data_IF_795432907488
#
_entry.id   IF_795432907488
#
_cell.length_a   1.000
_cell.length_b   1.000
_cell.length_c   1.000
_cell.angle_alpha   90.00
_cell.angle_beta   90.00
_cell.angle_gamma   90.00
#
_symmetry.space_group_name_H-M   'P 1'
#
loop_
_entity.id
_entity.type
_entity.pdbx_description
1 polymer ?
#
# COMPACT_ATOMS: atom_id res chain seq x y z
N UNK A 1 9.06 -8.44 -25.54
CA UNK A 1 8.32 -8.46 -24.33
C UNK A 1 8.88 -7.47 -23.01
N UNK A 2 8.72 -6.30 -23.29
CA UNK A 2 8.99 -5.02 -22.30
C UNK A 2 8.89 -5.38 -20.89
N UNK A 3 7.08 -6.20 -20.81
CA UNK A 3 6.86 -5.42 -19.70
C UNK A 3 5.85 -6.67 -19.52
N UNK A 4 6.28 -7.14 -17.70
CA UNK A 4 5.11 -8.19 -17.37
C UNK A 4 4.62 -7.76 -16.00
N UNK A 5 3.26 -7.52 -15.94
CA UNK A 5 2.55 -7.70 -15.30
C UNK A 5 2.05 -8.37 -13.96
N UNK A 6 2.50 -8.78 -12.73
CA UNK A 6 2.59 -9.31 -11.70
C UNK A 6 1.14 -9.40 -10.74
N UNK A 7 0.24 -10.08 -10.74
CA UNK A 7 -0.54 -10.20 -9.93
C UNK A 7 -0.86 -10.96 -9.07
N UNK A 8 -0.97 -11.02 -8.06
CA UNK A 8 -0.72 -11.94 -6.85
C UNK A 8 -2.66 -11.57 -6.55
N UNK A 9 -3.13 -13.24 -6.87
CA UNK A 9 -4.51 -12.94 -6.33
C UNK A 9 -5.26 -13.84 -4.79
N UNK A 10 -5.64 -13.62 -4.15
CA UNK A 10 -6.53 -14.58 -3.35
C UNK A 10 -8.19 -14.39 -3.01
N UNK A 11 -8.97 -14.88 -3.27
CA UNK A 11 -10.81 -14.63 -2.85
C UNK A 11 -10.89 -12.82 -3.74
N UNK A 12 -10.28 -13.12 -4.68
CA UNK A 12 -10.77 -11.42 -5.84
C UNK A 12 -11.10 -11.64 -6.84
N UNK A 13 -12.39 -12.96 -7.46
CA UNK A 13 -12.11 -12.66 -9.03
C UNK A 13 -13.12 -11.41 -9.68
N UNK A 14 -13.87 -10.75 -8.77
CA UNK A 14 -14.64 -9.28 -8.83
C UNK A 14 -13.03 -8.23 -9.09
N UNK A 15 -12.13 -8.42 -8.29
CA UNK A 15 -11.14 -7.17 -8.63
C UNK A 15 -10.31 -7.09 -9.47
N UNK A 16 -10.16 -8.64 -10.26
CA UNK A 16 -8.97 -9.29 -10.89
C UNK A 16 -10.08 -8.86 -12.42
N UNK A 17 -11.12 -8.73 -12.31
CA UNK A 17 -12.16 -8.68 -13.73
C UNK A 17 -12.17 -7.41 -14.19
N UNK A 18 -12.27 -6.48 -13.14
CA UNK A 18 -11.87 -5.15 -13.38
C UNK A 18 -10.78 -4.98 -13.92
N UNK A 19 -9.79 -5.07 -13.12
CA UNK A 19 -8.05 -4.80 -13.53
C UNK A 19 -7.82 -5.50 -14.59
N UNK A 20 -8.06 -6.83 -15.40
CA UNK A 20 -7.62 -7.15 -16.69
C UNK A 20 -8.38 -6.11 -17.79
N UNK A 21 -9.96 -6.29 -17.29
CA UNK A 21 -10.74 -5.09 -18.56
C UNK A 21 -9.99 -3.75 -18.44
N UNK A 22 -9.56 -3.08 -17.31
CA UNK A 22 -8.42 -2.04 -17.75
C UNK A 22 -7.29 -2.42 -18.53
N UNK A 23 -6.59 -3.37 -18.32
CA UNK A 23 -5.38 -3.94 -19.22
C UNK A 23 -5.71 -3.65 -20.62
N UNK A 24 -7.02 -3.96 -20.80
CA UNK A 24 -7.77 -4.18 -22.29
C UNK A 24 -7.57 -3.40 -23.08
N UNK A 25 -7.97 -1.87 -22.40
CA UNK A 25 -7.40 -0.21 -22.75
C UNK A 25 -6.33 0.22 -23.11
N UNK A 26 -4.81 -0.17 -22.58
CA UNK A 26 -4.14 0.25 -23.07
C UNK A 26 -3.28 0.59 -23.92
N UNK A 27 -2.92 1.86 -24.56
CA UNK A 27 -2.28 2.17 -25.73
C UNK A 27 -1.34 1.47 -26.09
N UNK A 28 -0.52 0.77 -25.32
CA UNK A 28 0.69 0.32 -25.39
C UNK A 28 0.51 -1.33 -25.23
N UNK A 29 0.50 -2.54 -26.16
CA UNK A 29 0.36 -3.57 -26.21
C UNK A 29 1.59 -4.83 -26.27
N UNK A 30 2.64 -4.31 -25.69
CA UNK A 30 4.32 -4.86 -25.41
C UNK A 30 4.33 -5.62 -24.04
N UNK A 31 3.29 -6.05 -23.71
CA UNK A 31 3.54 -6.95 -22.45
C UNK A 31 2.71 -7.96 -22.23
N UNK A 32 2.93 -8.55 -21.34
CA UNK A 32 1.91 -10.38 -20.54
C UNK A 32 1.40 -9.79 -19.02
N UNK A 33 0.59 -10.41 -18.88
CA UNK A 33 -0.25 -10.37 -17.81
C UNK A 33 -0.20 -12.02 -16.75
N UNK A 34 0.66 -12.02 -15.82
CA UNK A 34 0.75 -13.10 -15.02
C UNK A 34 -0.04 -12.80 -13.46
N UNK A 35 -1.75 -13.82 -13.85
CA UNK A 35 -2.14 -13.90 -12.50
C UNK A 35 -1.62 -14.83 -12.00
N UNK A 36 -1.18 -15.10 -10.46
CA UNK A 36 -0.71 -16.23 -9.66
C UNK A 36 -1.75 -15.89 -8.44
N UNK A 37 -2.68 -17.06 -8.29
CA UNK A 37 -3.31 -17.80 -7.68
C UNK A 37 -2.07 -18.16 -6.21
N UNK A 38 -2.97 -17.27 -4.86
CA UNK A 38 -2.24 -17.91 -3.72
C UNK A 38 -3.23 -18.68 -2.87
N UNK A 39 -3.57 -19.75 -3.60
CA UNK A 39 -4.39 -20.48 -3.12
C UNK A 39 -5.88 -20.26 -2.27
N UNK A 40 -6.63 -19.57 -3.37
CA UNK A 40 -7.95 -19.28 -3.41
C UNK A 40 -8.94 -20.34 -3.37
N UNK A 41 -10.13 -20.07 -2.36
CA UNK A 41 -11.08 -21.39 -2.17
C UNK A 41 -12.31 -20.22 -2.92
N UNK A 42 -11.80 -19.28 -3.52
CA UNK A 42 -12.90 -18.68 -5.11
C UNK A 42 -11.95 -18.12 -6.05
N UNK A 43 -11.33 -18.81 -6.52
CA UNK A 43 -10.34 -19.24 -7.88
C UNK A 43 -11.07 -17.63 -8.90
N UNK A 44 -10.23 -16.93 -9.42
CA UNK A 44 -10.22 -16.28 -10.67
C UNK A 44 -10.04 -17.18 -12.19
N UNK A 45 -9.72 -18.14 -12.30
CA UNK A 45 -9.54 -18.66 -13.79
C UNK A 45 -10.19 -17.90 -15.00
N UNK A 46 -11.76 -18.72 -14.50
CA UNK A 46 -12.98 -18.18 -15.35
C UNK A 46 -12.74 -17.06 -15.77
N UNK A 47 -12.34 -16.16 -15.44
CA UNK A 47 -12.13 -14.55 -15.10
C UNK A 47 -10.91 -14.63 -16.28
N UNK A 48 -9.75 -14.95 -15.96
CA UNK A 48 -8.40 -14.51 -16.58
C UNK A 48 -8.84 -15.17 -17.76
N UNK A 49 -9.59 -16.40 -18.12
CA UNK A 49 -9.80 -17.19 -19.62
C UNK A 49 -10.97 -15.92 -20.39
N UNK A 50 -11.46 -15.61 -19.72
CA UNK A 50 -12.28 -14.21 -20.67
C UNK A 50 -11.80 -13.24 -21.11
N UNK A 51 -10.29 -13.16 -20.99
CA UNK A 51 -9.67 -12.11 -21.47
C UNK A 51 -8.01 -13.21 -22.23
N UNK A 52 -8.17 -13.94 -22.71
CA UNK A 52 -7.10 -14.93 -23.12
C UNK A 52 -6.92 -14.24 -25.05
N UNK A 53 -7.87 -14.09 -25.25
CA UNK A 53 -8.10 -13.27 -26.61
C UNK A 53 -8.00 -12.12 -26.95
N UNK A 54 -7.65 -11.16 -25.89
CA UNK A 54 -7.83 -9.80 -26.09
C UNK A 54 -6.07 -9.40 -25.13
N UNK A 55 -5.82 -10.20 -24.46
CA UNK A 55 -4.63 -10.63 -23.83
C UNK A 55 -3.53 -11.51 -23.49
N UNK A 56 -2.24 -11.27 -23.73
CA UNK A 56 -1.28 -12.38 -23.38
C UNK A 56 -1.52 -12.34 -22.10
N UNK A 57 -2.04 -13.32 -21.13
CA UNK A 57 -2.45 -14.28 -19.98
C UNK A 57 -1.86 -14.79 -19.82
N UNK A 58 -0.96 -15.66 -18.28
CA UNK A 58 -0.52 -16.58 -18.09
C UNK A 58 -1.66 -16.63 -16.22
N UNK A 59 -1.98 -17.88 -16.09
CA UNK A 59 -2.77 -18.32 -14.99
C UNK A 59 -1.59 -19.44 -14.25
N UNK A 60 -1.57 -19.13 -13.15
CA UNK A 60 -0.81 -20.13 -11.93
C UNK A 60 -1.74 -19.85 -10.59
N UNK A 61 -1.74 -21.33 -10.58
CA UNK A 61 -2.27 -21.81 -8.64
C UNK A 61 -1.07 -22.41 -8.00
N UNK A 62 -1.22 -21.67 -6.69
CA UNK A 62 0.03 -22.41 -6.13
C UNK A 62 -0.69 -22.54 -4.33
N UNK A 63 0.01 -23.30 -3.13
CA UNK A 63 -0.20 -22.82 -2.07
C UNK A 63 -0.31 -21.59 -1.48
N UNK A 64 -1.29 -21.21 -0.48
CA UNK A 64 -0.88 -20.07 -0.34
C UNK A 64 0.26 -19.96 0.77
N UNK A 65 1.77 -18.85 0.22
CA UNK A 65 2.45 -18.44 1.11
C UNK A 65 2.16 -16.89 1.27
N UNK A 66 1.19 -16.20 1.07
CA UNK A 66 1.14 -14.45 1.06
C UNK A 66 2.21 -13.99 -0.26
N UNK A 67 1.64 -12.55 0.04
CA UNK A 67 1.51 -11.78 -1.27
C UNK A 67 2.80 -11.73 -1.48
N UNK A 68 4.00 -11.69 -0.85
CA UNK A 68 5.43 -11.15 -1.94
C UNK A 68 5.92 -12.37 -2.00
N UNK A 69 5.63 -13.75 -1.78
CA UNK A 69 6.01 -15.38 -2.18
C UNK A 69 5.41 -15.23 -3.70
N UNK A 70 3.95 -14.92 -3.89
CA UNK A 70 2.96 -14.63 -4.50
C UNK A 70 3.80 -13.75 -6.07
N UNK A 71 4.16 -12.90 -5.67
CA UNK A 71 4.72 -12.06 -6.51
C UNK A 71 6.02 -12.72 -6.91
N UNK A 72 7.21 -13.06 -6.56
CA UNK A 72 8.08 -13.62 -6.30
C UNK A 72 7.87 -14.91 -7.49
N UNK A 73 6.79 -15.91 -7.33
CA UNK A 73 6.50 -16.84 -8.07
C UNK A 73 6.24 -16.54 -9.39
N UNK A 74 5.45 -15.38 -9.49
CA UNK A 74 4.84 -14.79 -10.85
C UNK A 74 5.95 -14.13 -11.62
N UNK A 75 6.96 -13.28 -11.20
CA UNK A 75 8.44 -12.96 -11.89
C UNK A 75 9.06 -14.18 -12.18
N UNK A 76 9.37 -15.31 -11.19
CA UNK A 76 10.19 -16.54 -12.15
C UNK A 76 9.72 -17.19 -13.29
N UNK A 77 8.54 -16.77 -13.50
CA UNK A 77 8.07 -16.94 -14.86
C UNK A 77 7.74 -15.74 -15.88
N UNK A 78 8.16 -14.93 -15.53
CA UNK A 78 7.84 -13.25 -16.84
C UNK A 78 8.73 -13.49 -17.32
N UNK A 79 8.43 -12.88 -18.56
CA UNK A 79 9.67 -13.31 -19.89
C UNK A 79 10.03 -11.23 -20.04
N UNK A 80 9.14 -10.29 -19.12
CA UNK A 80 9.49 -8.90 -19.31
C UNK A 80 10.69 -8.36 -19.32
N UNK A 81 11.42 -7.28 -19.59
CA UNK A 81 12.27 -6.37 -19.27
C UNK A 81 11.85 -6.27 -17.71
N UNK A 82 10.67 -5.14 -17.72
CA UNK A 82 10.26 -4.74 -16.01
C UNK A 82 8.94 -5.73 -16.14
N UNK A 83 9.29 -5.80 -14.63
CA UNK A 83 7.92 -6.63 -13.84
C UNK A 83 7.20 -5.49 -12.77
N UNK A 84 6.11 -5.28 -13.45
CA UNK A 84 5.25 -3.88 -13.26
C UNK A 84 4.40 -5.06 -11.77
N UNK A 85 4.95 -4.98 -10.83
CA UNK A 85 4.07 -4.95 -9.90
C UNK A 85 2.54 -4.77 -9.44
N UNK A 86 1.60 -5.32 -9.64
CA UNK A 86 0.32 -4.47 -9.04
C UNK A 86 -0.79 -5.44 -7.62
N UNK A 87 -1.38 -4.97 -6.85
CA UNK A 87 -2.17 -5.40 -6.34
C UNK A 87 -3.35 -5.53 -7.20
N UNK A 88 -4.48 -6.59 -7.15
CA UNK A 88 -5.60 -7.41 -7.74
C UNK A 88 -6.98 -5.97 -7.92
N UNK A 89 -6.51 -5.26 -6.70
CA UNK A 89 -7.77 -4.28 -6.41
C UNK A 89 -7.53 -2.81 -7.08
N UNK A 90 -6.13 -2.81 -8.12
CA UNK A 90 -5.88 -1.79 -9.02
C UNK A 90 -7.04 -1.39 -10.15
N UNK A 91 -6.91 -0.23 -10.87
CA UNK A 91 -7.64 -0.17 -12.07
C UNK A 91 -6.64 0.43 -12.83
N UNK A 92 -5.70 0.26 -14.07
CA UNK A 92 -5.12 1.28 -15.05
C UNK A 92 -5.73 2.11 -15.73
N UNK A 93 -5.14 3.80 -15.26
CA UNK A 93 -5.65 4.59 -16.82
C UNK A 93 -5.41 3.92 -18.21
N UNK A 94 -5.76 4.32 -19.33
CA UNK A 94 -5.15 3.57 -21.05
C UNK A 94 -3.94 4.23 -21.16
N UNK A 95 -3.18 5.23 -20.85
CA UNK A 95 -2.17 5.91 -20.98
C UNK A 95 -0.81 5.55 -19.85
N UNK A 96 -1.30 4.94 -18.88
CA UNK A 96 -0.13 3.99 -18.22
C UNK A 96 1.17 3.70 -18.64
N UNK A 97 1.08 3.16 -19.76
CA UNK A 97 2.35 2.42 -20.25
C UNK A 97 2.98 4.04 -20.85
N UNK A 98 2.36 4.50 -21.53
CA UNK A 98 2.87 5.72 -22.04
C UNK A 98 3.42 6.70 -21.41
N UNK A 99 3.15 6.69 -19.95
CA UNK A 99 3.52 8.09 -18.98
C UNK A 99 5.21 6.62 -18.49
N UNK A 100 4.95 5.39 -18.30
CA UNK A 100 6.08 4.41 -17.87
C UNK A 100 7.40 5.05 -19.00
N UNK A 101 6.98 4.86 -20.32
CA UNK A 101 8.03 4.98 -21.46
C UNK A 101 8.41 6.31 -21.57
N UNK A 102 7.73 7.64 -21.58
CA UNK A 102 8.08 8.74 -21.34
C UNK A 102 9.00 8.97 -20.53
N UNK A 103 9.13 8.53 -19.00
CA UNK A 103 9.64 8.87 -17.66
C UNK A 103 10.64 7.76 -18.08
N UNK A 104 11.34 6.60 -18.22
CA UNK A 104 12.34 5.74 -18.78
C UNK A 104 12.72 6.42 -19.63
N UNK A 105 12.81 7.20 -21.00
CA UNK A 105 13.19 7.80 -22.27
C UNK A 105 13.92 9.03 -21.68
N UNK A 106 13.58 9.41 -20.79
CA UNK A 106 13.96 10.98 -19.57
C UNK A 106 15.30 10.25 -19.06
N UNK A 107 15.24 9.30 -18.08
CA UNK A 107 15.90 8.26 -17.59
C UNK A 107 15.91 7.04 -17.30
N UNK A 108 16.37 6.38 -17.85
CA UNK A 108 16.49 4.64 -17.59
C UNK A 108 16.87 4.68 -15.92
N UNK A 109 15.99 4.17 -15.34
CA UNK A 109 16.29 3.61 -13.78
C UNK A 109 16.26 1.89 -13.69
N UNK A 110 16.39 1.77 -12.34
CA UNK A 110 16.25 0.37 -11.72
C UNK A 110 15.08 -0.24 -11.50
N UNK A 111 14.49 0.64 -10.38
CA UNK A 111 13.36 0.57 -10.01
C UNK A 111 12.55 2.36 -10.29
N UNK A 112 11.07 2.02 -9.87
CA UNK A 112 9.81 2.66 -10.07
C UNK A 112 8.79 2.52 -9.45
N UNK A 113 7.98 4.28 -9.28
CA UNK A 113 6.38 3.78 -8.40
C UNK A 113 5.85 4.63 -8.92
N UNK A 114 4.72 4.81 -8.90
CA UNK A 114 3.44 5.22 -9.36
C UNK A 114 2.64 6.02 -8.34
N UNK A 115 1.87 6.88 -8.04
CA UNK A 115 1.05 7.53 -7.20
C UNK A 115 -0.06 6.60 -6.87
N UNK A 116 -1.17 6.43 -6.07
CA UNK A 116 -2.34 5.98 -5.97
C UNK A 116 -2.99 7.04 -6.00
N UNK A 117 -4.52 6.73 -6.54
CA UNK A 117 -5.71 7.89 -6.71
C UNK A 117 -7.06 7.31 -6.49
N UNK A 118 -7.60 7.99 -6.01
CA UNK A 118 -9.21 7.70 -5.22
C UNK A 118 -9.90 7.51 -6.77
N UNK A 119 -11.01 6.81 -6.56
CA UNK A 119 -12.09 6.75 -7.89
C UNK A 119 -12.66 7.25 -7.93
N UNK A 120 -13.44 8.14 -8.61
CA UNK A 120 -14.59 8.39 -8.30
C UNK A 120 -15.74 7.90 -7.75
N UNK A 121 -16.20 6.58 -8.46
CA UNK A 121 -17.40 5.53 -7.54
C UNK A 121 -16.72 4.68 -6.65
N UNK A 122 -15.61 5.48 -5.19
CA UNK A 122 -15.50 5.07 -3.96
C UNK A 122 -16.28 5.62 -3.20
N UNK A 123 -16.96 4.79 -2.45
CA UNK A 123 -18.08 5.34 -1.07
C UNK A 123 -17.93 6.46 -0.90
N UNK A 124 -18.82 6.61 0.28
CA UNK A 124 -17.90 8.08 1.05
C UNK A 124 -17.07 7.69 2.09
N UNK A 125 -17.36 6.09 2.79
CA UNK A 125 -16.25 5.35 3.22
C UNK A 125 -14.78 5.91 3.03
N UNK A 126 -15.27 5.17 1.66
CA UNK A 126 -13.11 4.89 1.30
C UNK A 126 -13.26 6.23 0.81
N UNK A 127 -13.74 7.19 0.69
CA UNK A 127 -13.33 9.08 0.36
C UNK A 127 -12.83 8.93 1.69
N UNK A 128 -13.47 9.21 2.72
CA UNK A 128 -13.04 9.39 4.08
C UNK A 128 -11.61 8.71 4.32
N UNK A 129 -11.63 7.11 4.23
CA UNK A 129 -10.28 6.43 4.53
C UNK A 129 -9.18 7.06 3.45
N UNK A 130 -9.54 7.64 2.19
CA UNK A 130 -8.41 7.92 1.27
C UNK A 130 -8.04 9.32 2.34
N UNK A 131 -8.89 10.00 2.27
CA UNK A 131 -8.32 10.94 3.09
C UNK A 131 -7.60 11.11 4.59
N UNK A 132 -7.67 10.05 5.34
CA UNK A 132 -7.27 10.02 6.36
C UNK A 132 -5.85 9.23 6.15
N UNK A 133 -5.24 8.76 4.79
CA UNK A 133 -4.48 8.34 4.68
C UNK A 133 -3.50 9.16 3.75
N UNK A 134 -4.17 10.37 3.40
CA UNK A 134 -3.46 11.11 2.30
C UNK A 134 -3.30 12.98 3.06
N UNK A 135 -3.60 12.75 4.35
CA UNK A 135 -4.22 14.05 4.62
C UNK A 135 -2.59 14.39 5.45
N UNK A 136 -1.96 15.64 5.38
CA UNK A 136 -1.33 16.31 6.40
C UNK A 136 -1.38 15.70 7.16
N UNK A 137 -2.64 16.29 7.88
CA UNK A 137 -2.79 16.25 9.30
C UNK A 137 -2.69 14.99 10.10
N UNK A 138 -2.89 13.56 9.41
CA UNK A 138 -3.12 12.17 9.45
C UNK A 138 -1.47 11.73 9.37
N UNK A 139 -0.72 11.46 8.50
CA UNK A 139 0.29 11.22 7.59
C UNK A 139 1.87 12.02 7.59
N UNK A 140 1.87 13.58 8.03
CA UNK A 140 2.68 14.33 7.93
C UNK A 140 3.70 14.89 6.33
N UNK A 141 2.37 14.25 5.45
CA UNK A 141 2.81 14.61 4.42
C UNK A 141 3.88 13.43 3.50
N UNK A 142 4.00 12.10 4.34
CA UNK A 142 4.43 11.20 3.64
C UNK A 142 3.80 10.56 2.51
N UNK A 143 2.60 10.53 2.30
CA UNK A 143 1.51 10.37 0.74
C UNK A 143 1.00 11.30 0.41
N UNK A 144 0.71 11.48 -0.40
CA UNK A 144 -0.27 12.36 -1.35
C UNK A 144 0.53 14.32 -1.64
N UNK A 145 1.52 14.09 -0.84
CA UNK A 145 3.09 15.20 -0.79
C UNK A 145 3.34 15.66 -2.58
N UNK A 146 2.81 17.00 -2.56
CA UNK A 146 4.31 17.36 -4.25
C UNK A 146 5.29 16.96 -4.14
N UNK A 147 5.90 17.70 -2.46
CA UNK A 147 7.13 17.77 -2.98
C UNK A 147 7.66 16.73 -1.94
N UNK A 148 8.78 16.27 -2.50
CA UNK A 148 9.80 15.30 -2.02
C UNK A 148 10.71 15.05 -0.41
N UNK A 149 9.87 14.69 0.64
CA UNK A 149 10.70 15.25 2.29
C UNK A 149 12.00 13.95 2.17
N UNK A 150 11.99 12.98 1.09
CA UNK A 150 13.14 11.86 1.11
C UNK A 150 13.32 10.83 -0.18
N UNK A 151 14.62 9.82 -0.14
CA UNK A 151 13.74 9.21 -1.06
C UNK A 151 12.50 8.76 -1.31
N UNK A 152 12.00 8.02 -2.55
CA UNK A 152 10.57 7.50 -2.87
C UNK A 152 10.82 6.15 -2.55
N UNK A 153 9.85 5.16 -1.98
CA UNK A 153 10.14 4.14 -1.36
C UNK A 153 9.00 3.30 -2.78
N UNK A 154 9.23 2.88 -3.31
CA UNK A 154 7.98 2.11 -4.40
C UNK A 154 7.09 1.20 -3.72
N UNK A 155 5.87 1.13 -3.60
CA UNK A 155 4.27 0.18 -3.17
C UNK A 155 4.18 -0.81 -3.97
N UNK A 156 4.09 -1.94 -3.32
CA UNK A 156 3.34 -3.08 -4.46
C UNK A 156 2.36 -3.27 -4.80
N UNK A 157 1.36 -2.25 -4.83
CA UNK A 157 0.16 -1.61 -5.65
C UNK A 157 0.72 -1.29 -7.15
N UNK A 158 1.81 -0.29 -7.05
CA UNK A 158 2.34 0.19 -8.20
C UNK A 158 3.74 0.38 -8.17
N UNK A 159 4.46 -0.59 -8.36
CA UNK A 159 6.10 -0.72 -8.36
C UNK A 159 6.66 -1.54 -9.82
N UNK A 160 7.66 -0.70 -10.61
CA UNK A 160 8.20 -1.56 -11.55
C UNK A 160 9.95 -1.38 -11.30
N UNK A 161 10.28 -2.57 -11.48
CA UNK A 161 11.29 -3.16 -11.42
C UNK A 161 12.55 -4.07 -12.16
N UNK A 162 13.53 -3.45 -12.75
CA UNK A 162 14.00 -4.21 -13.63
C UNK A 162 14.20 -5.75 -13.63
N UNK A 163 14.28 -6.74 -13.92
CA UNK A 163 14.13 -8.48 -13.75
C UNK A 163 15.52 -8.93 -13.04
N UNK A 164 16.58 -8.54 -14.08
CA UNK A 164 17.60 -8.95 -13.21
C UNK A 164 18.25 -7.86 -12.24
N UNK A 165 17.60 -6.90 -11.65
CA UNK A 165 17.63 -6.21 -10.28
C UNK A 165 16.92 -6.97 -9.13
N UNK A 166 15.70 -7.23 -9.60
CA UNK A 166 14.39 -8.23 -8.68
C UNK A 166 15.31 -9.47 -8.52
N UNK A 167 15.48 -9.92 -9.49
CA UNK A 167 16.77 -11.55 -9.22
C UNK A 167 17.68 -10.97 -8.17
N UNK A 168 18.18 -10.26 -8.57
CA UNK A 168 19.92 -10.29 -7.87
C UNK A 168 19.74 -9.50 -6.65
N UNK A 169 18.34 -9.03 -6.16
CA UNK A 169 17.97 -8.77 -4.86
C UNK A 169 17.27 -10.05 -4.27
N UNK A 170 17.13 -11.23 -4.41
CA UNK A 170 16.16 -12.02 -4.32
C UNK A 170 14.70 -11.71 -4.20
N UNK A 171 14.34 -10.73 -4.73
CA UNK A 171 12.91 -10.76 -4.73
C UNK A 171 12.23 -9.82 -3.11
N UNK A 172 10.98 -10.37 -2.94
CA UNK A 172 10.01 -10.26 -1.66
C UNK A 172 10.27 -11.17 -0.73
N UNK A 173 11.12 -10.03 0.64
CA UNK A 173 10.98 -11.47 1.73
C UNK A 173 9.98 -11.61 2.03
N UNK A 174 10.37 -13.28 2.52
CA UNK A 174 9.09 -13.40 4.04
C UNK A 174 9.10 -12.69 5.02
N UNK A 175 8.17 -11.89 4.44
CA UNK A 175 7.29 -10.73 5.58
C UNK A 175 6.03 -10.62 5.36
N UNK A 176 4.93 -10.63 6.39
CA UNK A 176 3.33 -10.91 6.28
C UNK A 176 3.27 -9.23 5.69
N UNK A 177 4.03 -8.42 6.37
CA UNK A 177 3.81 -6.35 5.82
C UNK A 177 4.79 -6.04 6.36
N UNK A 178 5.16 -5.07 4.80
CA UNK A 178 5.97 -4.28 4.78
C UNK A 178 7.15 -4.72 3.97
N UNK A 179 6.83 -5.82 2.99
CA UNK A 179 7.77 -6.82 2.40
C UNK A 179 7.94 -5.57 1.22
N UNK A 180 7.30 -4.76 0.94
CA UNK A 180 7.61 -3.55 -0.40
C UNK A 180 8.76 -2.38 0.24
N UNK A 181 8.35 -2.30 1.17
CA UNK A 181 9.43 -1.50 2.11
C UNK A 181 11.14 -2.09 2.41
N UNK A 182 10.53 -3.39 2.50
CA UNK A 182 12.08 -4.39 2.59
C UNK A 182 12.23 -3.90 1.43
N UNK A 183 12.01 -4.71 0.51
CA UNK A 183 12.76 -4.88 -0.82
C UNK A 183 12.79 -3.02 -1.50
N UNK A 184 12.13 -1.86 -1.27
CA UNK A 184 12.47 -0.83 -1.68
C UNK A 184 14.11 -0.09 -0.99
N UNK A 185 14.40 -0.90 0.31
CA UNK A 185 15.39 -0.28 1.29
C UNK A 185 16.58 -1.43 0.67
N UNK A 186 16.53 -2.35 0.05
CA UNK A 186 17.47 -3.45 -0.62
C UNK A 186 17.60 -2.68 -1.68
N UNK A 187 16.73 -2.20 -2.74
CA UNK A 187 16.89 -1.46 -4.15
C UNK A 187 18.10 -0.28 -3.37
N UNK A 188 17.71 0.68 -2.64
CA UNK A 188 18.38 1.60 -2.40
C UNK A 188 19.93 1.28 -1.69
N UNK A 189 20.34 0.17 -1.15
CA UNK A 189 21.28 -0.76 -0.51
C UNK A 189 22.13 -1.04 -1.29
N UNK A 190 21.52 -1.91 -2.24
CA UNK A 190 22.34 -2.49 -3.33
C UNK A 190 22.98 -0.88 -4.65
N UNK A 191 22.51 0.19 -4.86
CA UNK A 191 22.71 0.84 -5.23
C UNK A 191 22.18 1.43 -6.38
N UNK A 192 21.04 0.56 -6.55
CA UNK A 192 20.02 0.96 -7.51
C UNK A 192 19.69 2.48 -7.82
N UNK A 193 19.19 3.12 -8.75
CA UNK A 193 18.20 4.03 -9.24
C UNK A 193 16.52 3.81 -9.36
N UNK A 194 16.02 4.45 -7.94
CA UNK A 194 15.07 4.67 -8.12
C UNK A 194 13.89 5.79 -7.85
N UNK A 195 13.32 5.78 -8.71
CA UNK A 195 12.18 7.38 -8.98
C UNK A 195 10.99 7.11 -9.04
N UNK A 196 10.31 8.03 -8.68
CA UNK A 196 8.66 8.39 -8.55
C UNK A 196 8.69 8.48 -9.96
N UNK A 197 7.61 8.08 -10.41
CA UNK A 197 6.92 8.42 -11.91
C UNK A 197 5.59 8.63 -11.35
N UNK A 198 5.26 10.38 -11.66
CA UNK A 198 4.19 10.74 -11.23
C UNK A 198 2.98 10.44 -11.96
N UNK A 199 3.11 10.60 -13.26
CA UNK A 199 2.08 10.12 -14.21
C UNK A 199 1.47 8.78 -14.38
N UNK A 200 2.56 8.04 -14.10
CA UNK A 200 2.35 6.32 -14.44
C UNK A 200 1.16 5.92 -12.86
N UNK A 201 0.24 6.87 -12.40
CA UNK A 201 -0.53 6.25 -11.27
C UNK A 201 -1.51 5.52 -11.62
N UNK A 202 -2.31 5.02 -10.59
CA UNK A 202 -3.34 3.68 -10.56
C UNK A 202 -4.38 4.22 -9.71
N UNK A 203 -5.65 3.80 -10.13
CA UNK A 203 -6.43 3.61 -8.92
C UNK A 203 -6.33 2.55 -8.40
N UNK A 204 -6.37 2.77 -6.88
CA UNK A 204 -6.70 1.98 -6.18
C UNK A 204 -7.77 1.75 -5.02
N UNK A 205 -8.31 0.86 -5.50
CA UNK A 205 -9.35 0.62 -4.31
C UNK A 205 -9.21 0.63 -2.38
N UNK A 206 -9.60 1.39 -1.73
CA UNK A 206 -9.79 1.82 -0.37
C UNK A 206 -10.80 0.32 0.28
N UNK A 207 -10.22 0.40 1.53
CA UNK A 207 -11.05 -0.54 2.51
C UNK A 207 -12.50 -0.03 2.71
N UNK A 208 -13.00 -0.74 2.24
CA UNK A 208 -14.72 -0.58 2.31
C UNK A 208 -15.48 -0.42 3.60
N UNK A 209 -15.00 -1.08 4.70
CA UNK A 209 -15.21 -0.28 5.81
C UNK A 209 -14.33 0.08 6.84
N UNK A 210 -14.74 0.77 8.33
CA UNK A 210 -13.41 1.76 9.40
C UNK A 210 -13.18 0.14 9.96
N UNK A 211 -13.34 -1.17 9.84
CA UNK A 211 -13.01 -2.23 11.06
C UNK A 211 -11.74 -3.05 10.22
N UNK A 212 -12.07 -2.87 8.75
CA UNK A 212 -10.90 -3.38 7.48
C UNK A 212 -9.36 -2.49 8.16
N UNK A 213 -10.54 -0.85 7.97
CA UNK A 213 -9.41 0.17 7.99
C UNK A 213 -8.34 0.01 8.82
N UNK A 214 -9.20 -0.04 10.29
CA UNK A 214 -8.43 -0.27 11.78
C UNK A 214 -7.11 -1.78 11.54
N UNK A 215 -7.62 -2.99 11.09
CA UNK A 215 -7.06 -3.95 11.03
C UNK A 215 -5.37 -3.76 10.31
N UNK A 216 -5.93 -3.23 8.69
CA UNK A 216 -4.90 -2.40 8.25
C UNK A 216 -3.66 -1.36 8.61
N UNK A 217 -4.12 0.06 9.23
CA UNK A 217 -3.05 0.15 10.20
C UNK A 217 -2.46 0.19 11.50
N UNK A 218 -3.08 -0.88 11.94
CA UNK A 218 -2.85 -1.34 13.11
C UNK A 218 -1.52 -2.22 12.46
N UNK A 219 -1.86 -3.20 11.68
CA UNK A 219 -0.32 -4.14 10.97
C UNK A 219 0.51 -3.76 10.52
N UNK A 220 0.34 -2.35 9.96
CA UNK A 220 1.06 -1.35 9.59
C UNK A 220 1.97 -0.66 10.18
N UNK A 221 1.75 -0.44 11.45
CA UNK A 221 2.41 0.15 12.90
C UNK A 221 3.01 -1.18 13.46
N UNK A 222 2.88 -2.66 14.03
CA UNK A 222 3.65 -4.09 14.03
C UNK A 222 4.83 -3.52 13.14
N UNK A 223 4.20 -3.60 11.64
CA UNK A 223 5.36 -4.17 10.24
C UNK A 223 5.97 -2.66 10.75
N UNK A 224 6.18 -1.64 11.02
CA UNK A 224 7.56 -0.77 11.18
C UNK A 224 8.31 -0.96 12.35
N UNK A 225 7.95 -1.62 13.51
CA UNK A 225 8.64 -1.75 14.66
C UNK A 225 9.50 -3.24 13.84
N UNK A 226 9.09 -4.22 13.02
CA UNK A 226 9.63 -4.94 12.38
C UNK A 226 10.62 -4.99 11.31
N UNK A 227 10.41 -3.83 10.33
CA UNK A 227 11.32 -2.92 9.99
C UNK A 227 12.90 -2.61 10.23
N UNK A 228 11.93 -2.04 11.72
CA UNK A 228 13.41 -1.16 12.70
C UNK A 228 14.09 -2.03 12.95
N UNK A 229 13.93 -3.26 13.64
CA UNK A 229 14.67 -4.02 14.07
C UNK A 229 15.44 -5.24 12.82
N UNK A 230 14.96 -4.85 11.89
CA UNK A 230 15.98 -5.36 10.89
C UNK A 230 16.78 -4.47 10.02
N UNK A 231 16.19 -3.13 9.93
CA UNK A 231 17.14 -1.58 9.32
C UNK A 231 17.03 -0.37 10.53
N UNK A 232 17.40 -0.41 11.64
CA UNK A 232 17.06 0.94 12.54
C UNK A 232 17.16 2.44 11.95
N UNK A 233 17.91 2.40 11.25
CA UNK A 233 17.84 3.58 10.25
C UNK A 233 16.70 3.82 9.30
N UNK A 234 15.71 3.39 9.11
CA UNK A 234 14.37 2.95 8.43
C UNK A 234 13.44 4.21 9.14
N UNK A 235 13.45 3.68 10.72
CA UNK A 235 12.64 4.56 11.82
C UNK A 235 12.91 5.66 11.52
N UNK A 236 11.84 6.81 11.43
CA UNK A 236 11.55 8.24 11.22
C UNK A 236 11.01 8.72 12.51
N UNK A 237 11.10 9.82 12.56
CA UNK A 237 10.20 10.32 13.93
C UNK A 237 8.71 10.61 13.11
N UNK A 238 8.54 10.60 12.05
CA UNK A 238 7.16 10.44 11.75
C UNK A 238 6.18 9.30 11.97
N UNK A 239 7.22 8.26 12.24
CA UNK A 239 6.74 7.09 12.31
C UNK A 239 6.50 6.90 13.96
N UNK A 240 6.87 7.47 14.72
CA UNK A 240 6.54 7.78 16.35
C UNK A 240 5.27 8.46 16.37
N UNK A 241 5.11 9.43 15.79
CA UNK A 241 3.81 10.72 16.03
C UNK A 241 2.40 9.73 16.05
N UNK A 242 2.26 8.78 15.80
CA UNK A 242 1.08 8.15 15.74
C UNK A 242 0.70 7.48 16.66
N UNK A 243 2.30 6.95 17.71
CA UNK A 243 2.17 6.11 18.91
C UNK A 243 2.21 7.29 20.30
N UNK A 244 2.73 8.56 20.09
CA UNK A 244 2.83 9.87 20.70
C UNK A 244 1.00 10.22 20.76
N UNK A 245 0.40 10.25 19.30
CA UNK A 245 -0.92 10.62 19.23
C UNK A 245 -1.91 9.88 20.24
N UNK A 246 -1.57 8.78 20.27
CA UNK A 246 -2.21 7.40 21.15
C UNK A 246 -2.50 7.72 22.48
N UNK A 247 -1.02 8.02 22.81
CA UNK A 247 -1.09 7.59 24.34
C UNK A 247 -1.03 9.64 24.27
N UNK A 248 -1.27 10.18 23.91
CA UNK A 248 -2.02 11.57 23.92
C UNK A 248 -3.60 11.72 23.77
N UNK A 249 -4.31 10.85 23.41
CA UNK A 249 -5.84 10.82 23.55
C UNK A 249 -6.02 9.76 25.10
N UNK A 250 -5.51 9.41 25.04
CA UNK A 250 -5.43 7.82 26.53
C UNK A 250 -5.01 9.10 27.38
N UNK A 251 -3.97 9.51 27.75
CA UNK A 251 -3.75 11.06 28.39
C UNK A 251 -4.93 11.72 28.66
N UNK A 252 -5.33 12.56 27.47
CA UNK A 252 -6.42 13.54 27.89
C UNK A 252 -8.07 13.06 27.60
N UNK A 253 -8.47 11.59 27.26
CA UNK A 253 -9.65 11.23 28.05
C UNK A 253 -9.03 10.40 29.40
N UNK A 254 -8.35 10.19 29.94
CA UNK A 254 -7.97 9.97 31.93
C UNK A 254 -8.31 11.84 32.83
N UNK A 255 -7.07 12.71 31.87
CA UNK A 255 -7.43 14.20 32.80
C UNK A 255 -9.28 14.49 32.40
N UNK A 256 -9.63 14.00 31.59
CA UNK A 256 -10.98 14.82 30.95
C UNK A 256 -11.93 14.65 32.83
N UNK A 257 -11.52 13.09 33.41
CA UNK A 257 -12.44 13.13 35.06
C UNK A 257 -11.92 14.05 35.67
N UNK A 258 -10.97 15.28 35.50
CA UNK A 258 -10.43 16.08 37.01
C UNK A 258 -10.03 17.48 36.16
N UNK A 259 -10.27 17.36 34.38
CA UNK A 259 -10.46 18.52 34.00
C UNK A 259 -10.90 18.61 32.83
N UNK A 260 -12.47 19.21 32.56
CA UNK A 260 -13.53 19.39 31.70
C UNK A 260 -12.84 20.07 30.40
N UNK A 261 -12.04 20.77 30.48
CA UNK A 261 -10.72 21.25 29.04
C UNK A 261 -10.03 20.49 28.59
N UNK A 262 -9.73 19.48 29.20
CA UNK A 262 -9.14 18.34 28.19
C UNK A 262 -9.06 18.21 27.07
N UNK A 263 -10.27 17.83 27.02
CA UNK A 263 -10.92 17.16 25.70
C UNK A 263 -10.94 18.11 24.40
N UNK A 264 -11.05 19.61 24.98
CA UNK A 264 -10.95 20.49 23.82
C UNK A 264 -9.79 20.56 22.34
N UNK A 265 -8.99 19.97 22.64
CA UNK A 265 -8.03 19.63 21.88
C UNK A 265 -8.07 18.44 20.95
N UNK A 266 -8.91 17.75 21.21
CA UNK A 266 -9.44 16.54 20.62
C UNK A 266 -10.46 16.70 19.94
N UNK A 267 -11.25 17.68 20.42
CA UNK A 267 -12.25 18.49 19.48
C UNK A 267 -11.99 19.13 18.36
N UNK A 268 -10.76 20.02 18.88
CA UNK A 268 -9.99 20.93 17.85
C UNK A 268 -9.33 20.07 16.57
N UNK A 269 -8.98 19.09 16.72
CA UNK A 269 -8.49 18.18 16.11
C UNK A 269 -9.71 17.63 14.85
N UNK A 270 -10.43 17.24 15.74
CA UNK A 270 -11.23 16.81 15.07
C UNK A 270 -12.19 18.13 13.82
N UNK A 271 -12.52 18.72 14.38
CA UNK A 271 -12.89 20.44 13.67
C UNK A 271 -12.05 21.05 12.56
N UNK A 272 -10.67 20.59 12.73
CA UNK A 272 -9.61 20.83 11.70
C UNK A 272 -9.93 19.44 10.41
N UNK A 273 -9.59 18.39 11.46
CA UNK A 273 -9.87 17.09 9.92
C UNK A 273 -11.82 17.33 9.14
N UNK A 274 -12.55 17.54 10.31
CA UNK A 274 -13.56 17.94 9.13
C UNK A 274 -13.78 18.79 8.25
N UNK A 275 -13.34 20.05 8.72
CA UNK A 275 -13.28 21.65 7.74
C UNK A 275 -12.60 21.24 6.29
N UNK A 276 -11.91 20.66 6.77
CA UNK A 276 -10.07 20.46 5.50
C UNK A 276 -10.97 18.91 4.52
N UNK A 277 -11.61 17.93 5.30
CA UNK A 277 -12.38 16.96 4.37
C UNK A 277 -13.27 17.16 4.17
N UNK A 278 -14.32 17.96 4.20
CA UNK A 278 -15.54 18.55 3.73
C UNK A 278 -14.95 19.25 2.49
N UNK A 279 -13.79 20.39 2.58
CA UNK A 279 -13.58 21.13 1.42
C UNK A 279 -12.89 20.41 0.18
N UNK A 280 -12.07 19.68 1.13
CA UNK A 280 -11.53 18.68 0.02
C UNK A 280 -12.12 17.87 -0.91
N UNK A 281 -13.50 16.96 -0.41
CA UNK A 281 -14.26 15.89 -1.05
C UNK A 281 -15.88 16.64 -1.40
N UNK A 282 -15.98 18.61 -1.13
CA UNK A 282 -17.10 18.67 -1.11
C UNK A 282 -18.26 18.17 -0.90
N UNK A 283 -18.18 17.85 0.85
CA UNK A 283 -19.10 16.55 0.99
C UNK A 283 -18.80 16.44 2.69
N UNK A 284 -19.94 17.22 3.36
CA UNK A 284 -20.46 17.49 4.76
C UNK A 284 -19.74 15.82 5.50
N UNK A 285 -20.90 15.42 4.42
CA UNK A 285 -20.92 13.41 5.79
C UNK A 285 -19.57 13.35 5.00
N UNK A 286 -18.79 13.30 4.35
CA UNK A 286 -17.31 12.93 3.95
C UNK A 286 -16.73 13.04 5.22
N UNK A 287 -16.66 14.83 5.62
CA UNK A 287 -15.79 15.62 6.95
C UNK A 287 -16.22 14.62 7.89
N UNK A 288 -17.33 14.60 8.29
CA UNK A 288 -17.81 13.68 9.27
C UNK A 288 -16.97 12.06 9.37
N UNK A 289 -17.44 11.39 8.43
CA UNK A 289 -16.38 10.49 7.81
C UNK A 289 -15.15 10.40 8.76
N UNK A 290 -14.48 11.32 7.70
CA UNK A 290 -12.99 11.58 7.80
C UNK A 290 -12.44 11.71 9.45
N UNK A 291 -13.12 12.37 10.29
CA UNK A 291 -13.24 12.25 11.86
C UNK A 291 -12.89 10.95 12.15
N UNK A 292 -13.80 10.07 12.06
CA UNK A 292 -13.66 8.58 12.54
C UNK A 292 -11.97 8.01 11.79
N UNK A 293 -12.03 7.97 10.39
CA UNK A 293 -11.11 7.55 9.93
C UNK A 293 -9.64 8.51 10.04
N UNK A 294 -9.41 8.99 10.35
CA UNK A 294 -8.15 9.86 11.16
C UNK A 294 -8.00 9.36 11.97
N UNK A 295 -8.86 9.52 12.99
CA UNK A 295 -8.60 8.92 14.15
C UNK A 295 -8.56 7.44 14.47
N UNK A 296 -8.87 6.62 13.29
CA UNK A 296 -8.50 5.04 13.32
C UNK A 296 -7.31 5.29 13.01
N UNK A 297 -6.71 5.98 11.96
CA UNK A 297 -5.65 5.62 11.17
C UNK A 297 -4.17 5.97 12.42
N UNK A 298 -4.47 7.29 13.48
CA UNK A 298 -3.34 7.42 13.80
C UNK A 298 -3.90 6.29 15.12
N UNK A 299 -4.73 6.27 16.14
CA UNK A 299 -4.79 5.04 16.78
C UNK A 299 -4.80 4.18 16.40
N UNK A 300 -5.09 3.39 14.98
CA UNK A 300 -4.57 2.30 14.84
C UNK A 300 -3.58 1.42 14.50
N UNK A 301 -2.67 2.61 13.98
CA UNK A 301 -1.05 2.15 13.61
C UNK A 301 -0.61 2.65 15.26
N UNK A 302 -0.63 3.73 16.22
CA UNK A 302 -0.32 3.89 16.90
C UNK A 302 -0.29 2.79 18.06
N UNK A 303 -1.43 1.95 18.35
CA UNK A 303 -1.59 0.98 19.09
C UNK A 303 -0.90 -0.45 18.50
N UNK A 304 -0.91 -0.56 16.92
CA UNK A 304 0.01 -1.71 16.78
C UNK A 304 1.56 -1.74 17.12
N UNK A 305 2.19 0.16 16.37
CA UNK A 305 3.49 0.39 17.23
C UNK A 305 3.70 0.15 18.51
N UNK A 306 3.31 0.65 19.30
CA UNK A 306 3.33 0.39 20.95
C UNK A 306 3.44 -0.82 21.24
N UNK A 307 2.44 -2.17 20.87
CA UNK A 307 2.43 -3.28 21.38
C UNK A 307 3.83 -4.15 20.56
N UNK A 308 3.61 -3.90 19.08
CA UNK A 308 5.03 -4.24 19.06
C UNK A 308 6.11 -3.98 19.44
N UNK A 309 6.15 -2.91 19.74
CA UNK A 309 7.30 -2.10 20.51
C UNK A 309 7.98 -2.62 21.58
N UNK A 310 6.56 -2.68 22.31
CA UNK A 310 6.77 -3.02 23.80
C UNK A 310 7.29 -5.26 23.91
N UNK A 311 6.54 -5.93 23.04
CA UNK A 311 6.78 -7.10 22.28
C UNK A 311 8.13 -7.24 22.38
N UNK A 312 8.73 -6.69 21.14
CA UNK A 312 10.05 -6.67 20.55
C UNK A 312 11.46 -5.99 20.86
N UNK A 313 11.11 -4.88 21.67
CA UNK A 313 12.05 -4.16 22.17
C UNK A 313 12.11 -4.08 23.32
N UNK A 314 11.11 -3.94 24.33
CA UNK A 314 11.17 -3.78 26.08
C UNK A 314 11.26 -5.29 26.41
N UNK A 315 10.55 -6.32 25.53
CA UNK A 315 10.55 -7.92 26.24
C UNK A 315 11.41 -8.90 25.47
N UNK A 316 11.94 -8.52 24.40
CA UNK A 316 13.11 -8.94 23.65
C UNK A 316 12.43 -10.58 23.19
N UNK A 317 11.24 -10.18 22.88
CA UNK A 317 10.81 -11.41 22.36
C UNK A 317 10.54 -11.45 20.81
N UNK A 318 10.28 -12.55 20.33
CA UNK A 318 9.92 -13.05 18.54
C UNK A 318 9.27 -11.85 17.81
N UNK A 319 8.51 -11.97 16.70
CA UNK A 319 7.92 -11.82 15.93
C UNK A 319 6.28 -11.93 16.51
N UNK A 320 5.21 -11.85 15.86
CA UNK A 320 3.48 -12.14 16.14
C UNK A 320 3.33 -13.79 15.09
N UNK A 321 2.93 -14.85 15.69
CA UNK A 321 3.22 -15.98 14.93
C UNK A 321 2.20 -15.53 13.60
N UNK A 322 1.14 -14.79 13.97
CA UNK A 322 0.20 -14.32 12.83
C UNK A 322 1.08 -13.66 11.23
N UNK A 323 2.22 -13.25 11.99
CA UNK A 323 2.95 -13.09 10.81
C UNK A 323 3.73 -13.89 10.22
N UNK A 324 4.26 -14.69 10.70
CA UNK A 324 4.97 -15.87 10.50
C UNK A 324 3.72 -16.69 9.43
N UNK A 325 2.94 -17.09 10.05
CA UNK A 325 2.25 -18.00 9.61
C UNK A 325 0.73 -17.97 8.54
N UNK A 326 0.34 -16.84 8.92
CA UNK A 326 -1.33 -16.24 8.58
C UNK A 326 -0.90 -14.93 7.26
N UNK A 327 -1.13 -15.19 6.09
CA UNK A 327 -0.95 -14.12 5.50
C UNK A 327 -2.06 -13.54 4.93
N UNK A 328 -3.63 -13.90 5.04
CA UNK A 328 -4.73 -12.82 4.77
C UNK A 328 -5.98 -13.14 5.78
#
# INVERSE_FOLDING_TARGET
MKYSFIIPVYNRPDEVDELLDSLTRLTIRDFEVIVVEDGSSIPCKEVVDKYADRLTTHYYNKANSGPGQTRNYGVERANGEYMLILDSDCILPERYLEAVEAELQQQKVDAFGGPDRAHDSFTDVQKAINYAMTSFFTTGGIRGGKKKLDKFYPRSFNMGVRKDVYQALGGFSKMRFGEDIDFSIRIFKGGYQCRLFPEAWVWHKRRTDLKKFFKQVHNSGIARINLYKKYPESLKLVHVLPALFTLGVVFLLLASFFWEGSLSLLFLFAMIVFVDASMQNKSLKIGILAIAASFIQLTGYGTGFLRAWWKRCVCGKSEFAAFEKNFY
#
